data_IF_349528762277
#
_entry.id   IF_349528762277
#
_cell.length_a   1.000
_cell.length_b   1.000
_cell.length_c   1.000
_cell.angle_alpha   90.00
_cell.angle_beta   90.00
_cell.angle_gamma   90.00
#
_symmetry.space_group_name_H-M   'P 1'
#
loop_
_entity.id
_entity.type
_entity.pdbx_description
1 polymer ?
#
# COMPACT_ATOMS: atom_id res chain seq x y z
N UNK A 1 -8.01 12.43 13.70
CA UNK A 1 -7.65 11.53 14.83
C UNK A 1 -8.41 11.31 15.28
N UNK A 2 -8.75 9.79 15.30
CA UNK A 2 -9.56 9.40 16.33
C UNK A 2 -8.87 7.93 17.29
N UNK A 3 -8.35 8.29 18.30
CA UNK A 3 -7.74 7.11 19.28
C UNK A 3 -8.95 6.74 20.25
N UNK A 4 -9.81 5.60 20.10
CA UNK A 4 -10.58 5.43 21.01
C UNK A 4 -10.16 3.78 21.55
N UNK A 5 -10.04 3.46 22.52
CA UNK A 5 -9.36 2.44 23.28
C UNK A 5 -10.50 1.50 23.42
N UNK A 6 -10.60 0.47 22.83
CA UNK A 6 -11.84 -0.72 22.99
C UNK A 6 -11.21 -1.44 23.97
N UNK A 7 -11.96 -1.83 25.14
CA UNK A 7 -11.31 -3.24 25.90
C UNK A 7 -11.33 -4.09 25.51
N UNK A 8 -9.92 -4.50 25.30
CA UNK A 8 -9.99 -6.39 24.54
C UNK A 8 -9.40 -5.71 22.84
N UNK A 9 -9.04 -4.87 22.62
CA UNK A 9 -8.75 -4.71 21.41
C UNK A 9 -7.30 -4.02 21.44
N UNK A 10 -6.38 -4.47 20.43
CA UNK A 10 -4.98 -3.96 20.31
C UNK A 10 -5.45 -2.41 20.53
N UNK A 11 -3.92 -1.37 20.89
CA UNK A 11 -3.77 0.05 20.30
C UNK A 11 -3.82 0.29 19.07
N UNK A 12 -4.38 1.17 18.39
CA UNK A 12 -4.07 1.48 16.79
C UNK A 12 -3.81 2.60 16.41
N UNK A 13 -3.85 3.12 14.98
CA UNK A 13 -4.14 4.46 14.25
C UNK A 13 -4.48 4.68 13.33
N UNK A 14 -5.08 5.16 12.66
CA UNK A 14 -6.11 4.54 11.49
C UNK A 14 -5.50 6.12 10.82
N UNK A 15 -4.87 5.95 9.24
CA UNK A 15 -4.65 6.94 8.51
C UNK A 15 -5.24 6.93 7.15
N UNK A 16 -5.61 7.95 5.91
CA UNK A 16 -5.78 7.90 4.82
C UNK A 16 -7.19 7.83 5.12
N UNK A 17 -7.53 8.04 3.76
CA UNK A 17 -9.25 7.56 2.77
C UNK A 17 -9.96 6.57 3.74
N UNK A 18 -11.12 6.93 4.20
CA UNK A 18 -11.92 6.10 4.56
C UNK A 18 -12.51 5.36 3.87
N UNK A 19 -12.37 5.37 2.01
CA UNK A 19 -12.72 4.50 1.26
C UNK A 19 -11.01 3.74 0.84
N UNK A 20 -10.09 3.93 1.03
CA UNK A 20 -9.08 2.77 0.74
C UNK A 20 -8.78 1.38 1.18
N UNK A 21 -8.22 0.93 0.44
CA UNK A 21 -8.27 -0.85 0.86
C UNK A 21 -7.29 -0.59 1.74
N UNK A 22 -8.11 -1.47 3.40
CA UNK A 22 -7.55 -1.58 3.85
C UNK A 22 -6.32 -2.30 4.07
N UNK A 23 -5.15 -1.06 4.85
CA UNK A 23 -4.19 -2.08 5.06
C UNK A 23 -3.42 -1.83 6.54
N UNK A 24 -3.15 -3.36 6.90
CA UNK A 24 -2.59 -3.47 8.56
C UNK A 24 -1.40 -3.50 8.56
N UNK A 25 -1.05 -2.90 9.45
CA UNK A 25 0.44 -2.46 9.79
C UNK A 25 1.24 -3.50 11.07
N UNK A 26 1.81 -4.17 10.62
CA UNK A 26 2.12 -5.22 11.90
C UNK A 26 3.95 -4.73 12.69
N UNK A 27 3.98 -4.34 13.92
CA UNK A 27 6.13 -3.99 14.12
C UNK A 27 6.35 -4.84 14.91
N UNK A 28 7.86 -4.73 14.81
CA UNK A 28 8.59 -5.13 15.26
C UNK A 28 8.68 -5.59 16.24
N UNK A 29 9.74 -6.80 16.90
CA UNK A 29 9.46 -7.02 18.90
C UNK A 29 10.14 -5.79 19.06
N UNK A 30 10.17 -5.25 20.16
CA UNK A 30 10.25 -3.58 20.73
C UNK A 30 10.38 -3.07 19.93
N UNK A 31 9.61 -2.41 19.54
CA UNK A 31 9.14 -1.48 19.13
C UNK A 31 7.29 -0.99 18.83
N UNK A 32 7.13 0.23 18.86
CA UNK A 32 5.96 0.77 18.57
C UNK A 32 5.51 0.60 17.26
N UNK A 33 4.26 0.81 16.71
CA UNK A 33 3.51 1.61 15.44
C UNK A 33 4.56 2.49 14.60
N UNK A 34 5.29 3.19 15.42
CA UNK A 34 6.28 4.71 15.28
C UNK A 34 7.47 4.19 14.05
N UNK A 35 7.45 2.61 14.18
CA UNK A 35 8.46 2.17 12.91
C UNK A 35 8.10 2.00 11.77
N UNK A 36 6.40 2.31 11.54
CA UNK A 36 6.02 2.67 10.35
C UNK A 36 5.63 3.70 9.79
N UNK A 37 6.16 5.05 10.45
CA UNK A 37 6.15 6.25 10.22
C UNK A 37 6.73 6.58 8.99
N UNK A 38 8.05 6.27 8.40
CA UNK A 38 8.65 6.58 6.99
C UNK A 38 7.85 5.77 5.97
N UNK A 39 6.64 5.10 6.13
CA UNK A 39 5.97 4.52 4.73
C UNK A 39 4.35 5.14 5.05
N UNK A 40 4.26 5.56 6.19
CA UNK A 40 2.43 5.84 6.22
C UNK A 40 2.25 6.99 4.96
N UNK A 41 2.86 8.14 5.69
CA UNK A 41 2.66 9.19 4.36
C UNK A 41 2.16 8.46 2.79
N UNK A 42 2.83 7.93 2.77
CA UNK A 42 3.27 7.38 0.96
C UNK A 42 1.82 6.42 1.13
N UNK A 43 1.59 5.30 2.27
CA UNK A 43 0.40 4.60 1.93
C UNK A 43 -0.71 5.00 2.28
N UNK A 44 -0.98 6.14 3.10
CA UNK A 44 -2.14 6.67 3.58
C UNK A 44 -2.91 7.43 2.19
N UNK A 45 -2.08 7.68 0.90
CA UNK A 45 -2.77 8.09 0.14
C UNK A 45 -3.46 7.57 -0.19
N UNK A 46 -3.45 6.08 -0.62
CA UNK A 46 -4.43 5.38 -1.34
C UNK A 46 -4.71 3.84 -0.79
N UNK A 47 -4.50 3.82 0.86
CA UNK A 47 -4.88 2.95 1.67
C UNK A 47 -5.64 3.62 2.92
N UNK A 48 -6.69 2.90 3.37
CA UNK A 48 -6.88 2.97 5.25
C UNK A 48 -6.22 1.91 5.51
N UNK A 49 -4.83 2.83 5.96
CA UNK A 49 -3.59 2.54 7.30
C UNK A 49 -4.27 2.33 8.43
N UNK A 50 -4.51 0.86 8.88
CA UNK A 50 -4.44 0.45 10.34
C UNK A 50 -2.75 0.38 10.97
N UNK A 51 -2.15 1.24 11.66
CA UNK A 51 -0.75 0.46 12.28
C UNK A 51 -1.31 0.39 13.73
N UNK A 52 -0.68 -0.92 14.50
CA UNK A 52 -1.30 -1.30 15.86
C UNK A 52 -0.32 -1.58 16.47
N UNK A 53 0.03 -1.65 17.57
CA UNK A 53 1.04 -2.46 18.26
C UNK A 53 1.03 -3.29 19.04
N UNK A 54 2.25 -3.86 19.53
CA UNK A 54 2.19 -5.48 20.08
C UNK A 54 1.95 -5.72 21.49
N UNK A 55 1.14 -6.76 22.09
CA UNK A 55 1.03 -6.67 23.70
C UNK A 55 1.83 -5.94 24.70
N UNK A 56 1.98 -5.25 25.53
CA UNK A 56 3.20 -4.69 25.95
C UNK A 56 4.27 -3.85 25.19
N UNK A 57 3.80 -3.00 24.38
CA UNK A 57 4.17 -2.26 23.49
C UNK A 57 3.70 -1.38 23.22
N UNK A 58 4.15 0.14 22.71
CA UNK A 58 3.37 1.38 22.68
C UNK A 58 2.13 1.60 23.45
N UNK A 59 0.98 1.47 22.92
CA UNK A 59 -0.46 1.68 23.68
C UNK A 59 -1.24 0.23 24.16
N UNK A 60 -0.57 -0.56 24.01
CA UNK A 60 -1.37 -1.70 24.02
C UNK A 60 -0.82 -2.51 25.24
N UNK A 61 -2.00 -2.82 26.04
CA UNK A 61 -2.00 -3.22 27.34
C UNK A 61 -1.29 -4.72 27.56
N UNK A 62 -0.37 -4.71 28.31
CA UNK A 62 0.73 -6.25 28.49
C UNK A 62 -0.56 -7.61 28.33
N UNK A 63 -1.27 -7.25 29.03
CA UNK A 63 -2.69 -8.47 29.71
C UNK A 63 -3.17 -9.04 28.49
N UNK A 64 -2.80 -8.56 27.20
CA UNK A 64 -3.76 -8.78 26.52
C UNK A 64 -3.06 -10.14 25.64
N UNK A 65 -2.00 -10.08 25.80
CA UNK A 65 -1.23 -11.26 25.61
C UNK A 65 -0.26 -12.38 26.90
N UNK A 66 -1.41 -13.37 27.51
CA UNK A 66 -0.74 -13.97 28.44
C UNK A 66 0.44 -14.59 28.51
N UNK A 67 1.55 -14.87 29.39
CA UNK A 67 2.58 -15.76 29.33
C UNK A 67 1.82 -16.96 28.47
N UNK A 68 3.01 -18.32 27.44
CA UNK A 68 2.85 -18.91 27.48
C UNK A 68 1.98 -19.09 25.88
N UNK A 69 1.51 -17.75 25.29
CA UNK A 69 0.87 -17.87 24.35
C UNK A 69 1.69 -18.36 22.97
N UNK A 70 1.06 -18.54 22.04
CA UNK A 70 1.84 -18.83 20.58
C UNK A 70 1.39 -17.55 19.73
N UNK A 71 1.60 -17.35 18.68
CA UNK A 71 1.70 -16.98 17.31
C UNK A 71 0.04 -16.94 16.97
N UNK A 72 -0.80 -17.70 17.17
CA UNK A 72 -2.53 -17.72 17.14
C UNK A 72 -3.20 -16.71 18.15
N UNK A 73 -2.54 -16.68 19.02
CA UNK A 73 -3.72 -15.32 20.12
C UNK A 73 -2.95 -14.27 19.55
N UNK A 74 -1.56 -13.68 18.78
CA UNK A 74 -1.51 -12.67 18.05
C UNK A 74 -2.39 -12.34 16.97
N UNK A 75 -2.48 -13.33 16.14
CA UNK A 75 -2.59 -13.60 15.08
C UNK A 75 -4.35 -12.80 15.29
N UNK A 76 -5.24 -13.68 16.22
CA UNK A 76 -6.37 -13.53 16.98
C UNK A 76 -6.54 -12.44 17.16
N UNK A 77 -5.72 -11.57 18.07
CA UNK A 77 -5.54 -10.42 18.32
C UNK A 77 -5.90 -8.92 17.35
N UNK A 78 -5.23 -9.68 15.51
CA UNK A 78 -5.21 -8.54 14.66
C UNK A 78 -6.68 -9.13 14.21
N UNK A 79 -6.78 -9.97 13.97
CA UNK A 79 -8.11 -10.41 13.47
C UNK A 79 -9.78 -9.61 14.45
N UNK A 80 -9.49 -9.67 15.15
CA UNK A 80 -10.37 -8.75 16.43
C UNK A 80 -10.29 -7.73 16.34
N UNK A 81 -9.11 -6.62 15.87
CA UNK A 81 -8.93 -5.65 15.91
C UNK A 81 -9.54 -5.14 14.70
N UNK A 82 -9.58 -5.85 13.55
CA UNK A 82 -10.07 -5.57 11.94
C UNK A 82 -11.55 -6.20 12.16
N UNK A 83 -12.34 -7.33 13.02
CA UNK A 83 -13.37 -6.96 12.93
C UNK A 83 -14.13 -5.58 13.80
N UNK A 84 -13.45 -5.00 15.30
CA UNK A 84 -13.98 -3.72 15.78
C UNK A 84 -14.16 -2.80 14.48
N UNK A 85 -13.32 -2.72 13.19
CA UNK A 85 -13.53 -1.72 12.57
C UNK A 85 -14.09 -2.17 11.36
N UNK A 86 -14.77 -3.05 11.22
CA UNK A 86 -15.53 -3.44 10.32
C UNK A 86 -14.86 -3.86 9.03
N UNK A 87 -13.66 -4.86 9.17
CA UNK A 87 -12.99 -4.72 7.76
C UNK A 87 -12.59 -6.14 7.75
N UNK A 88 -13.58 -6.68 6.60
CA UNK A 88 -13.58 -8.00 6.34
C UNK A 88 -12.60 -8.61 5.66
N UNK A 89 -11.86 -7.75 5.14
CA UNK A 89 -10.78 -8.16 4.46
C UNK A 89 -9.34 -7.10 4.30
N UNK A 90 -8.35 -7.51 4.32
CA UNK A 90 -7.46 -6.53 4.04
C UNK A 90 -5.97 -6.76 3.38
N UNK A 91 -5.24 -5.76 3.27
CA UNK A 91 -4.08 -6.06 2.87
C UNK A 91 -3.12 -6.01 3.96
N UNK A 92 -2.15 -7.01 4.36
CA UNK A 92 -1.19 -7.27 5.52
C UNK A 92 0.08 -6.67 5.06
N UNK A 93 0.65 -5.84 6.08
CA UNK A 93 2.48 -5.55 5.92
C UNK A 93 2.90 -5.61 7.25
N UNK A 94 4.22 -6.67 7.78
CA UNK A 94 4.39 -6.80 8.86
C UNK A 94 5.83 -7.52 9.03
N UNK A 95 6.33 -6.39 10.01
CA UNK A 95 7.82 -6.62 10.42
C UNK A 95 8.51 -7.31 11.12
N UNK A 96 9.42 -8.39 10.87
CA UNK A 96 10.03 -9.11 11.82
C UNK A 96 8.92 -9.66 12.42
N UNK A 97 8.35 -10.22 13.68
CA UNK A 97 7.26 -11.04 14.75
C UNK A 97 6.04 -10.23 13.53
N UNK A 98 6.49 -9.13 13.62
CA UNK A 98 4.49 -8.40 12.77
C UNK A 98 4.62 -9.26 11.40
N UNK A 99 5.62 -9.87 10.76
CA UNK A 99 5.74 -10.38 10.09
C UNK A 99 5.04 -11.91 9.46
N UNK A 100 5.72 -12.52 11.45
CA UNK A 100 5.04 -13.92 11.31
C UNK A 100 3.69 -14.13 11.44
N UNK A 101 2.88 -12.93 12.15
CA UNK A 101 1.66 -12.66 12.47
C UNK A 101 1.25 -12.53 10.88
N UNK A 102 1.42 -11.98 10.17
CA UNK A 102 0.75 -11.54 8.87
C UNK A 102 1.23 -13.22 8.00
N UNK A 103 1.71 -14.05 8.04
CA UNK A 103 2.33 -15.46 7.45
C UNK A 103 1.24 -16.01 7.74
N UNK A 104 1.28 -16.12 9.55
CA UNK A 104 0.14 -16.74 10.12
C UNK A 104 -1.21 -16.95 9.97
N UNK A 105 -1.51 -15.51 9.75
CA UNK A 105 -2.70 -14.75 9.36
C UNK A 105 -3.48 -15.42 7.62
N UNK A 106 -2.24 -15.61 6.54
CA UNK A 106 -2.48 -16.28 5.25
C UNK A 106 -2.46 -17.34 5.47
N UNK A 107 -1.62 -18.28 6.27
CA UNK A 107 -2.48 -19.56 6.40
C UNK A 107 -3.61 -19.65 6.61
N UNK A 108 -3.97 -19.31 7.46
CA UNK A 108 -4.65 -19.80 8.56
C UNK A 108 -6.76 -19.23 8.27
N UNK A 109 -6.35 -18.14 7.50
CA UNK A 109 -7.77 -17.01 7.29
C UNK A 109 -7.21 -16.64 5.98
N UNK A 110 -7.05 -17.13 4.73
CA UNK A 110 -6.65 -17.10 3.14
C UNK A 110 -7.76 -16.02 2.70
N UNK A 111 -9.04 -16.11 3.32
CA UNK A 111 -10.15 -15.14 2.63
C UNK A 111 -9.95 -13.47 3.35
N UNK A 112 -9.09 -13.64 4.55
CA UNK A 112 -9.20 -12.48 5.36
C UNK A 112 -8.06 -11.77 4.46
N UNK A 113 -7.16 -12.28 4.00
CA UNK A 113 -5.51 -11.77 3.45
C UNK A 113 -5.79 -10.97 1.97
N UNK A 114 -5.78 -9.93 1.62
CA UNK A 114 -6.09 -9.75 0.01
C UNK A 114 -4.30 -9.65 -0.73
N UNK A 115 -3.54 -9.34 0.10
CA UNK A 115 -2.16 -9.12 -0.10
C UNK A 115 -1.49 -9.11 0.81
N UNK A 116 0.17 -9.84 1.20
CA UNK A 116 0.88 -10.05 1.59
C UNK A 116 2.28 -9.26 2.02
N UNK A 117 2.77 -8.59 2.73
CA UNK A 117 4.08 -8.23 2.61
C UNK A 117 4.62 -8.62 4.04
N UNK A 118 5.91 -9.67 3.71
CA UNK A 118 6.97 -9.73 4.90
C UNK A 118 8.08 -9.24 5.19
N UNK A 119 8.23 -8.15 5.75
CA UNK A 119 9.42 -7.03 5.77
C UNK A 119 10.64 -7.81 6.70
N UNK A 120 11.65 -8.06 6.97
CA UNK A 120 12.37 -8.28 7.32
C UNK A 120 12.26 -9.82 9.00
N UNK A 121 11.85 -10.86 8.28
CA UNK A 121 10.91 -11.81 8.93
C UNK A 121 11.72 -13.37 8.62
N UNK A 122 10.50 -13.88 9.44
CA UNK A 122 11.70 -15.45 8.87
C UNK A 122 10.18 -17.00 8.85
N UNK A 123 10.12 -17.60 8.55
CA UNK A 123 9.52 -18.83 8.78
C UNK A 123 9.78 -19.62 10.22
N UNK A 124 10.83 -19.17 10.93
CA UNK A 124 11.31 -19.81 12.23
C UNK A 124 12.29 -19.04 12.61
N UNK A 125 12.37 -18.43 13.76
CA UNK A 125 13.19 -17.36 14.33
C UNK A 125 14.56 -18.15 15.05
N UNK A 126 15.26 -18.70 14.86
CA UNK A 126 16.57 -18.96 14.84
C UNK A 126 16.50 -20.37 16.27
N UNK A 127 17.40 -20.36 17.44
CA UNK A 127 17.40 -21.42 18.92
C UNK A 127 15.98 -20.51 19.73
N UNK A 128 14.70 -22.20 19.56
CA UNK A 128 14.20 -21.53 20.50
C UNK A 128 14.22 -21.33 22.33
N UNK A 129 15.19 -21.90 22.24
CA UNK A 129 16.43 -21.77 23.86
C UNK A 129 16.47 -20.54 24.05
N UNK A 130 17.47 -19.70 23.19
CA UNK A 130 17.64 -18.61 23.36
C UNK A 130 16.83 -17.27 22.95
N UNK A 131 15.15 -17.64 22.85
CA UNK A 131 14.33 -16.94 23.29
C UNK A 131 13.56 -16.97 24.30
N UNK A 132 13.49 -18.20 24.82
CA UNK A 132 13.16 -18.25 26.56
C UNK A 132 14.12 -17.61 27.18
N UNK A 133 15.74 -17.94 26.88
CA UNK A 133 16.34 -17.48 28.03
C UNK A 133 16.30 -15.67 27.82
N UNK A 134 16.28 -14.93 26.86
CA UNK A 134 15.87 -13.77 26.69
C UNK A 134 14.24 -13.69 27.41
N UNK A 135 13.94 -13.97 27.24
CA UNK A 135 12.38 -13.84 27.87
C UNK A 135 12.57 -13.85 29.40
N UNK A 136 13.97 -14.83 29.78
CA UNK A 136 13.82 -15.26 31.31
C UNK A 136 14.50 -13.58 31.98
N UNK A 137 15.09 -13.53 30.76
CA UNK A 137 16.74 -12.11 31.41
C UNK A 137 15.74 -10.94 31.50
N UNK A 138 14.59 -10.47 30.78
CA UNK A 138 13.38 -9.52 30.52
C UNK A 138 13.14 -9.59 31.59
N UNK A 139 12.26 -10.51 31.82
CA UNK A 139 11.80 -10.61 32.98
C UNK A 139 12.35 -10.14 34.59
N UNK A 140 13.75 -10.58 34.43
CA UNK A 140 14.53 -10.16 35.88
C UNK A 140 15.32 -8.85 35.48
N UNK A 141 15.57 -8.20 34.49
CA UNK A 141 16.38 -7.10 34.50
C UNK A 141 15.59 -5.86 33.64
N UNK A 142 14.82 -6.03 32.97
CA UNK A 142 13.73 -5.34 31.74
C UNK A 142 14.30 -5.42 30.63
N UNK A 143 14.05 -4.52 29.81
CA UNK A 143 14.26 -4.62 28.39
C UNK A 143 15.25 -3.40 28.21
N UNK A 144 15.45 -2.72 29.24
CA UNK A 144 17.03 -1.96 29.04
C UNK A 144 18.33 -2.50 28.74
N UNK A 145 18.60 -3.46 28.65
CA UNK A 145 20.20 -4.16 28.75
C UNK A 145 19.70 -4.34 27.06
N UNK A 146 18.65 -4.67 26.65
CA UNK A 146 18.85 -4.97 25.47
C UNK A 146 18.33 -3.81 24.34
N UNK A 147 17.61 -3.05 25.06
CA UNK A 147 17.96 -1.29 24.22
C UNK A 147 19.06 -0.78 24.19
N UNK A 148 20.09 -1.03 25.03
CA UNK A 148 21.64 -0.28 24.70
C UNK A 148 22.40 -1.32 23.62
N UNK A 149 21.60 -2.43 23.33
CA UNK A 149 22.33 -3.16 22.24
C UNK A 149 21.32 -3.41 21.66
N UNK A 150 20.36 -2.81 21.18
CA UNK A 150 19.31 -2.76 19.78
C UNK A 150 19.31 -2.41 18.61
N UNK A 151 20.66 -0.73 18.46
CA UNK A 151 20.39 0.03 17.60
C UNK A 151 21.56 -1.05 16.85
N UNK A 152 22.77 -1.69 17.18
CA UNK A 152 24.00 -2.72 16.26
C UNK A 152 22.68 -3.31 15.15
N UNK A 153 21.78 -4.08 16.01
CA UNK A 153 21.08 -5.14 14.86
C UNK A 153 20.12 -4.77 14.61
N UNK A 154 19.60 -3.38 14.51
CA UNK A 154 18.63 -2.66 13.75
C UNK A 154 19.17 -1.95 12.82
N UNK A 155 20.14 -1.30 12.61
CA UNK A 155 20.79 -0.50 11.74
C UNK A 155 22.12 -0.87 11.21
N UNK A 156 22.36 -1.16 9.90
CA UNK A 156 23.38 -1.37 9.61
C UNK A 156 24.91 -0.31 10.26
N UNK A 157 26.01 -0.21 9.98
CA UNK A 157 26.88 0.67 10.38
C UNK A 157 26.62 2.50 9.86
N UNK A 158 27.24 3.25 10.19
CA UNK A 158 27.10 5.03 9.94
C UNK A 158 25.48 5.30 9.58
N UNK A 159 24.32 4.74 10.39
CA UNK A 159 23.22 5.00 9.89
C UNK A 159 23.13 6.19 10.99
N UNK A 160 23.28 5.94 12.50
CA UNK A 160 23.39 7.08 13.04
C UNK A 160 24.03 8.33 12.72
N UNK A 161 25.18 8.51 11.90
CA UNK A 161 25.43 9.35 11.24
C UNK A 161 24.92 10.54 11.00
N UNK A 162 24.33 10.61 10.32
CA UNK A 162 23.16 11.37 10.45
C UNK A 162 21.81 12.10 11.17
N UNK A 163 21.83 13.31 11.55
CA UNK A 163 21.19 13.25 12.90
C UNK A 163 19.76 13.11 12.71
N UNK A 164 19.25 13.24 11.62
CA UNK A 164 17.59 12.77 11.73
C UNK A 164 17.97 11.25 11.50
N UNK A 165 18.27 10.18 11.12
CA UNK A 165 18.64 9.00 11.64
C UNK A 165 18.81 8.62 12.70
N UNK A 166 19.76 9.46 13.35
CA UNK A 166 20.33 9.46 14.65
C UNK A 166 18.77 9.64 15.91
N UNK A 167 17.76 10.43 15.76
CA UNK A 167 17.00 10.99 16.22
C UNK A 167 15.74 9.20 16.10
N UNK A 168 15.81 9.13 15.03
CA UNK A 168 14.66 7.66 14.66
C UNK A 168 15.41 6.84 15.33
N UNK A 169 16.56 6.91 15.63
CA UNK A 169 17.26 5.55 16.11
C UNK A 169 17.13 5.39 17.65
N UNK A 170 17.34 6.61 18.30
CA UNK A 170 17.06 6.73 19.50
C UNK A 170 15.43 6.91 19.76
N UNK A 171 14.60 7.25 19.36
CA UNK A 171 13.28 7.12 19.45
C UNK A 171 12.49 5.38 20.12
N UNK A 172 13.26 4.61 18.29
CA UNK A 172 12.78 3.41 18.44
C UNK A 172 13.84 2.45 19.49
N UNK A 173 14.72 3.00 20.30
CA UNK A 173 15.24 1.73 20.74
C UNK A 173 14.64 2.58 22.27
N UNK A 174 14.12 4.14 22.81
CA UNK A 174 13.51 4.55 23.67
C UNK A 174 12.08 3.95 23.65
N UNK A 175 11.33 3.29 22.69
CA UNK A 175 10.47 2.40 22.90
C UNK A 175 10.30 0.98 23.21
N UNK A 176 11.62 0.06 22.68
CA UNK A 176 12.03 -0.92 23.41
C UNK A 176 12.56 -0.68 24.77
N UNK A 177 13.24 0.06 25.31
CA UNK A 177 13.48 0.34 26.87
C UNK A 177 12.23 1.22 27.84
N UNK A 178 10.80 1.36 26.87
CA UNK A 178 9.81 1.86 27.66
C UNK A 178 8.61 0.06 27.21
N UNK A 179 8.95 -0.45 26.64
CA UNK A 179 8.19 -1.74 26.42
C UNK A 179 8.48 -2.73 28.03
N UNK A 180 6.84 -3.15 28.03
CA UNK A 180 6.91 -3.56 29.07
C UNK A 180 7.32 -5.31 29.42
N UNK A 181 8.19 -5.22 30.38
CA UNK A 181 8.68 -7.02 30.58
C UNK A 181 7.98 -8.04 30.21
N UNK A 182 6.82 -8.31 31.05
CA UNK A 182 6.18 -9.47 30.54
C UNK A 182 5.72 -9.70 29.47
N UNK A 183 4.49 -8.07 28.81
CA UNK A 183 4.63 -8.47 27.56
C UNK A 183 5.74 -8.51 26.56
N UNK A 184 6.84 -8.00 26.67
CA UNK A 184 8.38 -8.42 25.60
C UNK A 184 8.48 -10.04 25.93
N UNK A 185 8.60 -10.55 26.77
CA UNK A 185 9.27 -11.95 27.51
C UNK A 185 7.79 -12.70 26.58
N UNK A 186 6.44 -12.58 26.92
CA UNK A 186 5.46 -13.46 26.30
C UNK A 186 5.70 -13.04 24.56
N UNK A 187 5.77 -12.40 24.49
CA UNK A 187 6.26 -12.18 22.64
C UNK A 187 7.50 -13.17 22.10
N UNK A 188 8.80 -12.99 23.40
CA UNK A 188 9.67 -13.98 22.91
C UNK A 188 9.20 -15.02 22.83
N UNK A 189 8.30 -15.72 24.13
CA UNK A 189 8.15 -17.16 23.68
C UNK A 189 7.12 -17.65 22.83
N UNK A 190 6.20 -16.94 22.18
CA UNK A 190 5.82 -16.46 20.92
C UNK A 190 6.83 -17.15 19.82
N UNK A 191 7.86 -16.01 19.64
CA UNK A 191 9.03 -16.38 18.71
C UNK A 191 9.85 -17.89 18.75
N UNK A 192 9.74 -18.29 19.98
CA UNK A 192 10.09 -19.51 20.26
C UNK A 192 9.29 -20.73 20.13
N UNK A 193 8.28 -20.46 20.08
CA UNK A 193 7.40 -21.66 19.55
C UNK A 193 6.82 -21.58 18.11
N UNK A 194 7.17 -20.58 17.45
CA UNK A 194 6.57 -20.20 15.91
C UNK A 194 7.96 -21.08 14.97
N UNK A 195 7.04 -22.08 14.03
CA UNK A 195 7.47 -22.48 13.29
C UNK A 195 6.50 -23.02 11.86
N UNK A 196 6.69 -22.02 10.61
CA UNK A 196 5.45 -22.09 10.27
C UNK A 196 5.71 -22.82 8.39
N UNK A 197 7.14 -23.41 8.59
CA UNK A 197 8.41 -23.63 7.24
C UNK A 197 7.02 -24.63 6.61
N UNK A 198 6.83 -25.54 7.25
CA UNK A 198 6.01 -26.96 6.06
C UNK A 198 4.38 -26.22 5.90
N UNK A 199 4.64 -25.51 6.02
CA UNK A 199 3.13 -24.36 5.85
C UNK A 199 3.25 -23.30 5.10
N UNK A 200 4.01 -22.80 4.51
CA UNK A 200 4.27 -21.75 3.96
C UNK A 200 3.90 -21.66 2.18
N UNK A 201 3.98 -23.42 1.45
CA UNK A 201 2.65 -23.09 0.52
C UNK A 201 1.36 -23.27 0.75
N UNK A 202 0.79 -23.04 1.69
CA UNK A 202 -0.59 -22.64 1.82
C UNK A 202 -0.97 -21.00 1.66
N UNK A 203 0.05 -20.17 1.93
CA UNK A 203 -0.21 -18.88 2.15
C UNK A 203 -0.47 -18.82 0.05
N UNK A 204 -1.86 -18.38 -0.15
CA UNK A 204 -2.66 -18.20 -1.40
C UNK A 204 -2.36 -16.65 -1.39
N UNK A 205 -1.91 -15.49 -0.72
CA UNK A 205 -2.12 -14.44 -1.00
C UNK A 205 -0.74 -13.95 -1.84
N UNK A 206 -0.87 -12.90 -2.98
CA UNK A 206 0.04 -12.70 -3.17
C UNK A 206 0.87 -12.02 -2.24
N UNK A 207 2.57 -12.28 -2.60
CA UNK A 207 3.58 -12.42 -1.12
C UNK A 207 4.33 -10.97 -1.82
N UNK A 208 5.33 -9.93 -0.94
CA UNK A 208 5.88 -9.91 -0.94
C UNK A 208 7.12 -10.08 -0.08
N UNK A 209 8.38 -10.55 -0.18
CA UNK A 209 8.85 -10.53 0.73
C UNK A 209 10.45 -9.35 0.86
N UNK A 210 10.86 -8.62 1.79
CA UNK A 210 11.97 -8.02 1.66
C UNK A 210 13.13 -8.38 3.05
N UNK A 211 13.74 -7.95 2.72
CA UNK A 211 14.94 -8.32 3.16
C UNK A 211 16.06 -7.38 3.22
N UNK A 212 16.45 -6.66 4.77
CA UNK A 212 18.15 -6.18 4.71
C UNK A 212 19.43 -6.67 4.55
N UNK A 213 19.76 -6.76 3.46
CA UNK A 213 21.24 -7.31 3.09
C UNK A 213 22.01 -7.48 4.44
N UNK A 214 21.95 -6.46 5.31
CA UNK A 214 23.25 -6.25 6.42
C UNK A 214 22.08 -6.93 7.48
N UNK A 215 20.69 -7.30 7.85
CA UNK A 215 19.51 -7.96 9.00
C UNK A 215 20.98 -9.35 9.44
N UNK A 216 21.41 -8.98 10.96
CA UNK A 216 22.01 -9.98 11.41
C UNK A 216 21.06 -10.95 12.31
N UNK A 217 19.29 -10.11 12.60
CA UNK A 217 18.77 -11.07 12.99
C UNK A 217 17.92 -11.44 12.71
N UNK A 218 17.76 -11.33 11.21
CA UNK A 218 16.55 -12.57 10.13
C UNK A 218 17.37 -12.35 8.92
N UNK A 219 18.56 -13.12 8.75
CA UNK A 219 19.46 -12.80 7.45
C UNK A 219 19.20 -13.00 6.35
N UNK A 220 19.19 -12.80 4.67
CA UNK A 220 18.61 -12.87 3.69
C UNK A 220 18.22 -14.60 3.24
N UNK A 221 19.53 -15.29 4.09
CA UNK A 221 19.25 -16.64 3.78
C UNK A 221 17.01 -16.73 4.45
N UNK A 222 16.84 -16.41 5.10
CA UNK A 222 15.12 -16.39 5.91
C UNK A 222 14.17 -15.41 4.78
N UNK A 223 14.64 -14.49 4.51
CA UNK A 223 14.08 -14.16 3.47
C UNK A 223 13.59 -15.03 2.30
N UNK A 224 14.98 -15.63 1.67
CA UNK A 224 14.45 -16.46 0.53
C UNK A 224 13.83 -18.16 1.01
N UNK A 225 14.11 -18.62 1.97
CA UNK A 225 13.20 -19.81 2.65
C UNK A 225 11.76 -18.78 2.46
N UNK A 226 11.40 -18.17 2.74
CA UNK A 226 10.10 -17.68 2.56
C UNK A 226 9.46 -17.27 1.41
N UNK A 227 10.55 -16.97 0.10
CA UNK A 227 10.07 -16.52 -0.90
C UNK A 227 10.00 -17.38 -1.73
N UNK A 228 10.85 -18.77 -1.77
CA UNK A 228 11.36 -20.35 -2.41
C UNK A 228 10.10 -21.27 -1.43
N UNK A 229 9.02 -21.21 -0.41
CA UNK A 229 8.40 -21.46 0.23
C UNK A 229 6.93 -21.03 -0.24
N UNK A 230 6.96 -20.07 -0.92
CA UNK A 230 5.17 -19.58 -1.07
C UNK A 230 5.09 -19.27 -2.37
N UNK A 231 4.14 -19.84 -2.79
CA UNK A 231 4.03 -19.59 -3.92
C UNK A 231 3.69 -18.57 -4.93
N UNK A 232 4.32 -18.12 -5.93
CA UNK A 232 4.38 -16.94 -6.57
C UNK A 232 4.89 -15.74 -5.69
N UNK A 233 5.78 -15.97 -4.59
CA UNK A 233 6.43 -14.77 -3.70
C UNK A 233 7.13 -14.08 -4.74
N UNK A 234 7.58 -12.53 -4.29
CA UNK A 234 8.79 -11.99 -4.72
C UNK A 234 9.76 -11.80 -3.61
N UNK A 235 11.04 -11.54 -4.08
CA UNK A 235 12.39 -11.05 -2.93
C UNK A 235 12.68 -9.78 -3.49
N UNK A 236 12.59 -8.77 -2.28
CA UNK A 236 13.46 -8.15 -2.42
C UNK A 236 14.68 -7.55 -1.37
N UNK A 237 16.33 -7.72 -1.64
CA UNK A 237 17.05 -7.25 -0.80
C UNK A 237 17.73 -6.13 -0.84
N UNK A 238 17.37 -5.05 0.01
CA UNK A 238 17.75 -3.85 0.39
C UNK A 238 19.34 -3.97 0.59
N UNK A 239 20.04 -2.91 -0.01
CA UNK A 239 21.61 -3.03 0.20
C UNK A 239 21.48 -1.38 0.85
N UNK A 240 22.41 -1.70 2.17
CA UNK A 240 22.61 -0.40 3.45
C UNK A 240 21.43 -0.81 4.25
N UNK A 241 21.29 -1.50 4.42
CA UNK A 241 19.20 -2.24 5.29
C UNK A 241 19.98 -3.44 6.33
N UNK A 242 19.91 -3.00 7.53
CA UNK A 242 19.57 -4.17 8.78
C UNK A 242 18.40 -4.48 8.92
N UNK A 243 17.68 -4.74 9.86
CA UNK A 243 16.71 -5.30 10.43
C UNK A 243 15.68 -4.69 10.62
N UNK A 244 15.44 -2.89 10.55
CA UNK A 244 14.39 -1.96 10.16
C UNK A 244 15.17 -1.05 9.26
N UNK A 245 14.98 -1.93 8.13
CA UNK A 245 14.70 -1.94 6.75
C UNK A 245 13.98 -0.50 5.95
N UNK A 246 12.73 -0.11 6.45
CA UNK A 246 12.02 0.43 6.59
C UNK A 246 12.20 1.54 6.81
N UNK A 247 12.84 1.87 7.99
CA UNK A 247 13.19 3.17 8.69
C UNK A 247 14.53 3.22 8.07
N UNK A 248 15.69 2.48 7.65
CA UNK A 248 16.89 2.80 7.24
C UNK A 248 17.22 3.27 5.70
N UNK A 249 16.00 3.10 5.33
CA UNK A 249 16.23 2.99 3.33
C UNK A 249 14.45 3.02 2.90
N UNK A 250 13.79 4.12 3.49
CA UNK A 250 12.37 4.15 3.63
C UNK A 250 11.95 4.57 2.37
N UNK A 251 12.61 5.00 1.31
CA UNK A 251 12.39 5.20 -0.38
C UNK A 251 12.12 3.78 -1.24
N UNK A 252 13.44 2.67 -0.67
CA UNK A 252 13.14 1.67 -1.50
C UNK A 252 12.20 0.52 -0.65
N UNK A 253 11.90 0.85 0.46
CA UNK A 253 10.81 -0.03 1.23
C UNK A 253 9.71 0.55 1.00
N UNK A 254 9.39 1.53 0.57
CA UNK A 254 8.11 2.21 -0.06
C UNK A 254 7.66 2.05 -1.07
N UNK A 255 8.83 2.01 -2.05
CA UNK A 255 8.54 1.54 -3.85
C UNK A 255 8.19 0.24 -3.45
N UNK A 256 8.63 -0.11 -2.76
CA UNK A 256 8.90 -2.36 -3.20
C UNK A 256 6.87 -2.40 -2.23
N UNK A 257 6.52 -1.67 -1.51
CA UNK A 257 5.05 -1.61 -0.68
C UNK A 257 4.54 -1.44 -1.63
N UNK A 258 4.70 -0.12 -2.27
CA UNK A 258 3.02 0.41 -3.34
C UNK A 258 3.40 -0.37 -4.30
N UNK A 259 4.42 -0.95 -4.67
CA UNK A 259 4.42 -1.62 -6.47
C UNK A 259 3.74 -2.79 -6.49
N UNK A 260 4.30 -3.72 -4.85
CA UNK A 260 3.30 -4.80 -4.82
C UNK A 260 1.59 -4.55 -4.36
N UNK A 261 1.63 -3.34 -3.45
CA UNK A 261 -0.07 -3.49 -2.77
C UNK A 261 -1.15 -2.86 -3.47
N UNK A 262 -0.53 -2.01 -4.91
CA UNK A 262 -0.75 -1.24 -5.82
C UNK A 262 -1.25 -2.11 -7.02
N UNK A 263 -0.65 -3.55 -7.25
CA UNK A 263 -0.78 -4.37 -8.05
C UNK A 263 -1.85 -5.65 -7.94
N UNK A 264 -2.58 -5.73 -6.13
CA UNK A 264 -3.64 -6.72 -5.78
C UNK A 264 -4.79 -5.88 -5.77
N UNK A 265 -4.80 -5.13 -6.02
CA UNK A 265 -6.54 -4.39 -6.09
C UNK A 265 -7.15 -4.73 -7.77
N UNK A 266 -8.17 -5.06 -7.64
CA UNK A 266 -9.20 -5.40 -9.60
C UNK A 266 -8.58 -3.77 -10.04
N UNK A 267 -8.65 -3.30 -9.47
CA UNK A 267 -8.52 -1.45 -9.71
C UNK A 267 -6.75 -1.11 -10.16
N UNK A 268 -6.18 -1.89 -10.08
CA UNK A 268 -4.75 -1.54 -9.91
C UNK A 268 -4.55 -1.39 -11.62
N UNK A 269 -4.65 -2.49 -12.00
CA UNK A 269 -4.43 -2.88 -13.56
C UNK A 269 -4.98 -2.08 -14.33
N UNK A 270 -6.37 -1.62 -13.61
CA UNK A 270 -7.55 -0.71 -14.84
C UNK A 270 -7.17 0.61 -14.49
N UNK A 271 -6.33 1.30 -13.16
CA UNK A 271 -5.74 2.32 -13.31
C UNK A 271 -4.71 2.62 -14.16
N UNK A 272 -3.77 1.86 -14.01
CA UNK A 272 -2.68 1.65 -14.96
C UNK A 272 -2.94 1.91 -15.95
N UNK A 273 -3.46 1.01 -16.98
CA UNK A 273 -4.41 0.90 -18.17
C UNK A 273 -5.00 2.49 -18.51
N UNK A 274 -5.95 2.70 -17.73
CA UNK A 274 -6.91 3.97 -17.54
C UNK A 274 -5.75 4.91 -17.49
N UNK A 275 -4.29 4.85 -16.80
CA UNK A 275 -3.83 6.53 -17.07
C UNK A 275 -2.92 5.76 -18.47
N UNK A 276 -2.52 4.98 -18.90
CA UNK A 276 -1.92 5.03 -20.04
C UNK A 276 -2.77 5.65 -21.58
N UNK A 277 -3.96 5.34 -21.39
CA UNK A 277 -5.21 5.18 -22.57
C UNK A 277 -5.81 7.19 -22.10
N UNK A 278 -5.76 7.65 -20.74
CA UNK A 278 -6.09 8.98 -20.95
C UNK A 278 -5.03 9.73 -21.14
N UNK A 279 -3.71 9.16 -20.80
CA UNK A 279 -2.15 9.92 -21.49
C UNK A 279 -2.56 10.01 -22.83
N UNK A 280 -2.69 8.77 -23.67
CA UNK A 280 -2.65 8.55 -25.27
C UNK A 280 -4.02 9.51 -25.68
N UNK A 281 -5.01 9.67 -24.82
CA UNK A 281 -6.18 9.98 -25.65
C UNK A 281 -6.17 11.25 -25.45
N UNK A 282 -5.77 11.95 -23.99
CA UNK A 282 -5.75 13.54 -23.59
C UNK A 282 -4.51 13.96 -23.75
N UNK A 283 -3.51 13.87 -24.00
CA UNK A 283 -2.05 14.38 -24.13
C UNK A 283 -1.54 14.57 -22.42
N UNK A 284 -0.03 14.08 -22.38
CA UNK A 284 0.40 13.92 -21.04
C UNK A 284 0.77 15.34 -20.47
N UNK A 285 0.66 16.81 -20.90
CA UNK A 285 0.71 18.00 -19.86
C UNK A 285 -0.89 17.89 -19.52
N UNK A 286 -1.68 17.40 -20.06
CA UNK A 286 -2.85 17.78 -19.76
C UNK A 286 -3.54 16.55 -18.31
N UNK A 287 -2.83 15.39 -18.60
CA UNK A 287 -3.13 14.75 -17.60
C UNK A 287 -2.13 15.11 -16.40
N UNK A 288 -0.90 15.77 -16.59
CA UNK A 288 0.10 16.07 -15.48
C UNK A 288 -0.64 17.45 -14.88
N UNK A 289 -1.21 17.94 -15.66
CA UNK A 289 -2.00 19.69 -14.80
C UNK A 289 -3.04 18.93 -13.99
N UNK A 290 -3.79 18.04 -14.58
CA UNK A 290 -5.05 17.02 -13.90
C UNK A 290 -4.35 16.84 -12.49
N UNK A 291 -3.54 16.11 -12.65
CA UNK A 291 -2.83 15.33 -11.55
C UNK A 291 -2.19 16.17 -10.50
N UNK A 292 -1.65 17.06 -10.58
CA UNK A 292 -0.71 18.58 -9.91
C UNK A 292 -1.60 19.31 -9.29
N UNK A 293 -2.87 19.28 -10.02
CA UNK A 293 -3.61 20.22 -9.36
C UNK A 293 -5.08 19.45 -8.31
N UNK A 294 -4.72 18.42 -8.29
CA UNK A 294 -5.82 17.26 -7.83
C UNK A 294 -5.67 17.24 -6.11
N UNK A 295 -6.88 17.61 -5.69
CA UNK A 295 -6.85 17.84 -3.91
C UNK A 295 -7.31 17.03 -3.08
N UNK A 296 -7.57 16.98 -1.77
CA UNK A 296 -8.29 15.86 -1.10
C UNK A 296 -9.33 16.04 -1.32
N UNK A 297 -10.22 16.57 -2.18
CA UNK A 297 -11.94 17.18 -2.72
C UNK A 297 -11.97 16.41 -4.06
N UNK A 298 -10.83 16.57 -4.97
CA UNK A 298 -10.83 16.44 -6.87
C UNK A 298 -10.11 15.07 -6.66
N UNK A 299 -9.45 14.39 -5.48
CA UNK A 299 -8.56 13.22 -6.24
C UNK A 299 -9.41 12.22 -6.26
N UNK A 300 -10.15 11.84 -5.35
CA UNK A 300 -11.39 10.71 -5.17
C UNK A 300 -12.14 10.85 -6.76
N UNK A 301 -12.16 12.04 -7.66
CA UNK A 301 -13.52 11.87 -8.57
C UNK A 301 -11.80 11.72 -10.26
N UNK A 302 -10.77 12.00 -9.36
CA UNK A 302 -9.68 11.70 -10.87
C UNK A 302 -9.29 10.72 -10.99
N UNK A 303 -9.34 9.87 -9.87
CA UNK A 303 -9.02 7.88 -9.52
C UNK A 303 -10.47 7.58 -10.30
N UNK A 304 -11.54 7.76 -10.00
CA UNK A 304 -12.86 7.37 -10.20
C UNK A 304 -12.60 6.94 -12.13
N UNK A 305 -12.69 8.23 -12.38
CA UNK A 305 -12.30 8.18 -14.14
C UNK A 305 -11.75 7.95 -14.67
N UNK A 306 -10.37 7.94 -14.25
CA UNK A 306 -9.14 6.84 -14.57
C UNK A 306 -9.35 5.76 -14.58
N UNK A 307 -10.07 4.81 -13.18
CA UNK A 307 -10.16 3.55 -13.55
C UNK A 307 -11.51 3.24 -14.79
N UNK A 308 -12.30 3.81 -14.29
CA UNK A 308 -13.84 3.54 -14.93
C UNK A 308 -13.91 3.75 -16.59
N UNK A 309 -13.59 5.28 -16.85
CA UNK A 309 -14.17 5.73 -18.23
C UNK A 309 -12.15 5.44 -18.87
N UNK A 310 -11.64 5.30 -18.41
CA UNK A 310 -10.17 5.26 -19.60
C UNK A 310 -9.60 3.96 -18.97
N UNK A 311 -9.46 3.46 -18.12
CA UNK A 311 -9.29 2.25 -17.61
C UNK A 311 -9.96 0.97 -17.90
N UNK A 312 -11.43 1.09 -17.72
CA UNK A 312 -12.83 -0.42 -18.17
C UNK A 312 -13.43 0.49 -19.37
N UNK A 313 -13.55 1.62 -19.88
CA UNK A 313 -14.67 1.54 -21.10
C UNK A 313 -13.99 2.03 -22.90
N UNK A 314 -12.50 2.61 -22.06
CA UNK A 314 -11.73 2.80 -23.31
C UNK A 314 -10.97 2.16 -23.77
N UNK A 315 -10.23 1.25 -22.74
CA UNK A 315 -9.68 0.25 -22.94
C UNK A 315 -10.47 -1.09 -23.58
N UNK A 316 -11.41 -1.38 -23.54
CA UNK A 316 -12.55 -2.33 -23.78
C UNK A 316 -12.49 -2.82 -25.51
N UNK A 317 -12.21 -4.13 -25.78
CA UNK A 317 -11.87 -4.27 -27.44
C UNK A 317 -13.62 -4.15 -27.84
N UNK A 318 -13.23 -3.97 -29.13
CA UNK A 318 -14.89 -4.00 -29.90
C UNK A 318 -14.89 -2.55 -30.22
N UNK A 319 -14.61 -1.12 -29.95
CA UNK A 319 -14.48 -0.01 -31.08
C UNK A 319 -13.00 0.77 -30.89
N UNK A 320 -12.36 0.80 -32.24
CA UNK A 320 -11.34 1.51 -32.15
C UNK A 320 -11.47 3.13 -31.05
N UNK A 321 -10.35 3.20 -31.38
CA UNK A 321 -10.46 5.02 -30.50
C UNK A 321 -10.97 5.97 -31.03
N UNK A 322 -10.30 6.08 -32.75
CA UNK A 322 -11.20 6.88 -33.51
C UNK A 322 -13.07 6.84 -33.64
N UNK A 323 -13.60 5.67 -33.82
CA UNK A 323 -14.98 5.57 -33.10
C UNK A 323 -15.49 6.06 -31.96
N UNK A 324 -14.34 5.61 -30.85
CA UNK A 324 -14.85 6.12 -29.79
C UNK A 324 -15.14 8.00 -29.72
N UNK A 325 -13.73 8.62 -30.30
CA UNK A 325 -13.79 9.79 -30.32
C UNK A 325 -15.48 10.40 -31.16
N UNK A 326 -16.12 9.70 -32.07
CA UNK A 326 -17.00 10.34 -32.85
C UNK A 326 -18.44 9.99 -32.06
N UNK A 327 -18.29 9.20 -31.04
CA UNK A 327 -19.18 8.92 -30.23
C UNK A 327 -19.29 10.14 -28.93
N UNK A 328 -18.48 10.52 -28.42
CA UNK A 328 -17.62 11.30 -27.73
C UNK A 328 -18.26 12.39 -27.57
N UNK A 329 -17.73 12.87 -29.33
CA UNK A 329 -18.11 14.39 -29.74
C UNK A 329 -19.46 14.80 -29.87
N UNK A 330 -20.23 13.55 -30.35
CA UNK A 330 -21.72 13.27 -30.61
C UNK A 330 -22.36 13.58 -29.42
N UNK A 331 -22.13 12.94 -28.50
CA UNK A 331 -22.48 12.62 -27.21
C UNK A 331 -22.57 14.28 -26.06
N UNK A 332 -21.06 14.71 -26.17
CA UNK A 332 -20.66 15.86 -25.46
C UNK A 332 -21.75 17.14 -26.00
N UNK A 333 -21.26 17.23 -27.88
CA UNK A 333 -22.32 18.22 -28.49
C UNK A 333 -24.04 18.64 -28.26
N UNK A 334 -24.59 16.89 -28.08
CA UNK A 334 -25.87 17.14 -27.79
C UNK A 334 -26.61 17.36 -26.12
N UNK A 335 -25.46 17.44 -25.70
CA UNK A 335 -25.55 17.41 -23.65
C UNK A 335 -25.23 19.36 -23.30
N UNK A 336 -24.47 19.71 -24.68
CA UNK A 336 -24.20 21.58 -24.52
C UNK A 336 -22.75 21.46 -23.69
N UNK A 337 -21.98 19.98 -23.39
CA UNK A 337 -20.65 20.20 -22.67
C UNK A 337 -19.69 20.73 -23.62
N UNK A 338 -19.58 22.62 -23.98
CA UNK A 338 -18.62 23.11 -24.78
C UNK A 338 -17.31 22.76 -24.64
N UNK A 339 -16.74 22.94 -22.99
CA UNK A 339 -15.65 22.63 -22.65
C UNK A 339 -14.74 21.21 -22.83
N UNK A 340 -15.35 20.69 -22.16
CA UNK A 340 -15.27 18.87 -22.31
C UNK A 340 -15.49 18.69 -24.18
N UNK A 341 -16.42 19.06 -24.80
CA UNK A 341 -16.32 19.43 -26.42
C UNK A 341 -14.86 19.53 -26.73
N UNK A 342 -14.26 20.90 -26.75
CA UNK A 342 -13.14 21.61 -27.14
C UNK A 342 -11.55 20.73 -26.78
N UNK A 343 -11.91 19.97 -25.38
CA UNK A 343 -10.79 18.73 -25.09
C UNK A 343 -10.72 17.23 -26.23
N UNK A 344 -12.18 17.21 -26.03
CA UNK A 344 -11.95 16.26 -27.17
C UNK A 344 -12.16 15.90 -28.34
N UNK A 345 -12.04 17.56 -29.14
CA UNK A 345 -11.88 17.81 -30.55
C UNK A 345 -10.08 16.77 -30.29
N UNK A 346 -9.16 17.77 -29.89
CA UNK A 346 -8.03 17.86 -29.57
C UNK A 346 -7.88 16.48 -29.25
N UNK A 347 -8.50 15.33 -28.73
CA UNK A 347 -8.44 14.20 -28.32
C UNK A 347 -8.96 13.44 -29.82
N UNK A 348 -9.64 13.96 -30.53
CA UNK A 348 -10.11 13.20 -31.95
C UNK A 348 -9.00 13.20 -32.84
N UNK A 349 -8.35 14.27 -32.95
CA UNK A 349 -7.05 14.81 -33.88
C UNK A 349 -5.92 14.08 -33.07
N UNK A 350 -5.64 13.81 -32.19
CA UNK A 350 -4.84 12.42 -31.61
C UNK A 350 -5.32 11.02 -32.26
N UNK A 351 -6.26 10.93 -31.54
CA UNK A 351 -6.76 9.08 -32.41
C UNK A 351 -6.65 9.41 -33.62
N UNK A 352 -6.66 10.69 -34.58
CA UNK A 352 -6.31 10.05 -35.71
C UNK A 352 -7.16 11.00 -36.96
N UNK A 353 -8.40 11.21 -36.11
CA UNK A 353 -9.73 11.93 -36.99
C UNK A 353 -9.03 13.02 -38.23
N UNK A 354 -9.20 13.37 -39.03
CA UNK A 354 -9.11 14.27 -39.72
C UNK A 354 -10.15 15.54 -39.41
N UNK A 355 -9.85 16.96 -40.25
CA UNK A 355 -11.08 18.03 -39.91
C UNK A 355 -12.14 17.91 -40.37
N UNK A 356 -11.71 17.38 -41.87
CA UNK A 356 -13.25 16.68 -42.72
C UNK A 356 -14.00 16.08 -41.48
N UNK A 357 -13.25 14.60 -41.12
CA UNK A 357 -13.71 13.14 -40.38
C UNK A 357 -14.80 14.05 -38.86
N UNK A 358 -14.72 14.88 -38.36
CA UNK A 358 -14.98 15.90 -36.93
C UNK A 358 -16.07 16.50 -38.00
N UNK A 359 -15.81 17.27 -39.34
CA UNK A 359 -16.84 17.78 -39.52
C UNK A 359 -18.46 16.73 -40.21
N UNK A 360 -18.19 15.68 -40.51
CA UNK A 360 -19.09 14.79 -40.86
C UNK A 360 -19.89 14.38 -39.71
N UNK A 361 -18.94 14.53 -38.49
CA UNK A 361 -19.89 13.87 -37.28
C UNK A 361 -20.69 15.06 -36.75
N UNK A 362 -19.86 16.13 -36.93
CA UNK A 362 -21.17 17.18 -36.47
C UNK A 362 -22.13 17.79 -36.88
N UNK A 363 -21.96 17.41 -38.53
CA UNK A 363 -23.21 17.57 -39.53
C UNK A 363 -24.21 16.22 -39.10
N UNK A 364 -23.81 14.82 -38.35
CA UNK A 364 -24.68 14.00 -38.24
C UNK A 364 -25.66 14.38 -36.85
N UNK A 365 -24.09 14.92 -36.35
CA UNK A 365 -24.91 15.62 -35.40
C UNK A 365 -26.31 16.51 -35.39
N UNK A 366 -26.46 17.39 -36.45
CA UNK A 366 -27.65 18.35 -36.75
C UNK A 366 -28.81 18.04 -36.87
N UNK A 367 -28.63 16.44 -37.34
CA UNK A 367 -30.00 15.90 -37.71
C UNK A 367 -30.68 15.35 -36.04
N UNK A 368 -30.04 14.63 -35.57
CA UNK A 368 -30.36 13.63 -34.68
C UNK A 368 -30.18 14.43 -33.23
N UNK A 369 -29.65 15.24 -33.04
CA UNK A 369 -29.25 16.36 -31.91
C UNK A 369 -29.65 17.51 -32.00
N UNK A 370 -30.18 18.07 -33.20
CA UNK A 370 -30.84 19.31 -33.60
C UNK A 370 -29.59 19.98 -33.91
N UNK A 371 -30.16 21.25 -34.96
CA UNK A 371 -29.25 22.41 -35.43
C UNK A 371 -27.80 23.05 -34.59
N UNK A 372 -28.96 23.76 -33.49
CA UNK A 372 -28.20 24.94 -32.55
C UNK A 372 -27.17 23.81 -31.49
N UNK A 373 -27.61 22.70 -31.42
CA UNK A 373 -26.52 22.16 -30.80
C UNK A 373 -25.40 21.75 -31.78
N UNK A 374 -25.34 21.68 -32.75
CA UNK A 374 -23.89 20.88 -33.79
C UNK A 374 -23.79 22.57 -34.33
N UNK A 375 -24.78 23.86 -34.35
CA UNK A 375 -23.83 25.04 -34.44
C UNK A 375 -23.01 25.65 -33.05
N UNK A 376 -23.59 25.27 -32.05
CA UNK A 376 -22.65 25.55 -31.02
C UNK A 376 -21.16 24.49 -31.27
N UNK A 377 -21.11 23.17 -31.52
CA UNK A 377 -20.32 22.17 -31.59
C UNK A 377 -18.95 22.52 -32.82
N UNK A 378 -19.97 23.33 -33.85
CA UNK A 378 -19.05 23.51 -34.76
C UNK A 378 -18.26 24.86 -34.58
N UNK A 379 -18.97 25.98 -33.37
CA UNK A 379 -18.21 26.96 -33.47
C UNK A 379 -17.42 26.59 -32.29
N UNK A 380 -17.02 25.60 -31.27
CA UNK A 380 -16.29 25.01 -30.86
C UNK A 380 -15.06 23.94 -31.65
N UNK A 381 -15.44 23.49 -32.36
CA UNK A 381 -14.41 23.03 -33.14
C UNK A 381 -13.89 23.67 -34.71
N UNK A 382 -13.96 24.57 -34.56
CA UNK A 382 -13.65 25.50 -35.67
C UNK A 382 -12.20 26.30 -34.54
N UNK A 383 -12.75 26.69 -33.70
CA UNK A 383 -12.01 27.48 -33.02
C UNK A 383 -10.65 26.42 -32.16
N UNK A 384 -10.91 25.21 -32.16
CA UNK A 384 -10.08 24.27 -31.40
C UNK A 384 -9.09 23.84 -33.09
N UNK A 385 -9.67 23.65 -34.13
CA UNK A 385 -8.87 22.99 -35.29
C UNK A 385 -7.87 24.07 -35.69
N UNK A 386 -8.19 26.00 -35.73
CA UNK A 386 -6.94 26.85 -35.98
C UNK A 386 -6.04 26.74 -34.63
N UNK A 387 -6.14 26.63 -33.67
CA UNK A 387 -5.55 26.44 -32.66
C UNK A 387 -4.71 25.75 -32.24
N UNK A 388 -4.98 24.62 -33.16
CA UNK A 388 -3.90 23.48 -33.76
C UNK A 388 -2.95 22.88 -35.14
N UNK A 389 -3.70 24.55 -35.58
CA UNK A 389 -3.29 24.48 -37.27
C UNK A 389 -3.48 23.44 -37.70
N UNK A 390 -4.96 23.45 -38.00
CA UNK A 390 -5.35 22.02 -39.04
C UNK A 390 -6.07 22.81 -39.84
N UNK A 391 -6.46 24.11 -39.82
CA UNK A 391 -7.35 24.68 -40.57
C UNK A 391 -6.93 26.29 -40.66
#
# INVERSE_FOLDING_TARGET
MTSASVPGVLHHRIEGPAWGEPLLLGPSLGTSLAVWEPQVGALARTHRVVRWDLPGHGGSPAALLPAGSSIAELGRLVLDLADSLGIGRFAYAGISLGGAVGAWLAVHHPDRVGSLALVCSSARFGDPDAWRRRAAAVRAEGTGPLADAAAARWFAPGFAADPVAAALAEELTGDLRAADPEGYAACCEVLAGYDLRDRLGRITAPTLVIAGRDDPATPPAHARELADGIPGATLVEVAGAAHLAGVQRPEAVTTALLGHLGAGSADGPRHAAGTAVRRAVLGDAHVDAALAGADEFTAPFQDLITRYAWGEIWTRPGLDRRTRSCITLTALAARGHHEELAMHVRAALRNGLTPQEIGEVLLQTAIYCGVPAANSAFAVADRVLREEGRI
#
